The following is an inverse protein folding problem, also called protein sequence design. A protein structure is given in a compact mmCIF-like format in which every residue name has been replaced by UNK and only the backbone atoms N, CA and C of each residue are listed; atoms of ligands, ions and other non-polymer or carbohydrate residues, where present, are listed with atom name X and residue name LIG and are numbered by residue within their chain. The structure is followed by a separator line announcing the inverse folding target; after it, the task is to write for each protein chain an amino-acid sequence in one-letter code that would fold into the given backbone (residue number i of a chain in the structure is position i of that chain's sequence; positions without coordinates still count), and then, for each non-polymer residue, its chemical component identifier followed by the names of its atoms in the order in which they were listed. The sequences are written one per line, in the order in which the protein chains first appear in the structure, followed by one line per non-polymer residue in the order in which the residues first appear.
data_IF_156375397551
#
_entry.id   IF_156375397551
#
_cell.length_a   1.000
_cell.length_b   1.000
_cell.length_c   1.000
_cell.angle_alpha   90.00
_cell.angle_beta   90.00
_cell.angle_gamma   90.00
#
_symmetry.space_group_name_H-M   'P 1'
#
loop_
_entity.id
_entity.type
_entity.pdbx_description
1 polymer ?
#
# COMPACT_ATOMS: atom_id res chain seq x y z
N UNK A 1 13.34 18.70 -23.07
CA UNK A 1 12.71 19.69 -22.10
C UNK A 1 11.29 19.17 -22.62
N UNK A 2 10.10 19.27 -23.52
CA UNK A 2 9.41 18.69 -23.97
C UNK A 2 8.50 17.58 -22.72
N UNK A 3 9.38 16.56 -22.89
CA UNK A 3 9.40 15.30 -22.73
C UNK A 3 9.22 15.24 -20.90
N UNK A 4 10.14 16.13 -20.77
CA UNK A 4 10.20 16.48 -19.22
C UNK A 4 9.25 17.30 -18.40
N UNK A 5 8.65 18.67 -18.89
CA UNK A 5 8.02 18.84 -18.68
C UNK A 5 6.59 17.80 -18.62
N UNK A 6 6.30 17.04 -19.71
CA UNK A 6 5.26 16.20 -19.80
C UNK A 6 5.33 15.07 -18.47
N UNK A 7 6.48 14.59 -18.25
CA UNK A 7 6.55 13.30 -17.39
C UNK A 7 5.91 13.69 -15.67
N UNK A 8 6.62 15.25 -15.62
CA UNK A 8 6.71 15.96 -14.34
C UNK A 8 5.23 15.88 -14.39
N UNK A 9 4.40 16.48 -15.29
CA UNK A 9 2.95 16.88 -15.47
C UNK A 9 2.00 15.74 -14.90
N UNK A 10 2.35 14.49 -16.13
CA UNK A 10 2.05 13.09 -15.63
C UNK A 10 2.16 12.32 -14.15
N UNK A 11 3.01 12.71 -13.51
CA UNK A 11 3.31 12.03 -12.24
C UNK A 11 3.02 13.10 -11.52
N UNK A 12 2.58 14.97 -11.57
CA UNK A 12 2.00 15.85 -10.44
C UNK A 12 0.82 15.41 -10.71
N UNK A 13 -0.29 14.92 -11.78
CA UNK A 13 -1.25 14.60 -11.51
C UNK A 13 -1.95 13.12 -11.11
N UNK A 14 -0.75 12.41 -11.36
CA UNK A 14 -1.29 10.85 -10.61
C UNK A 14 -1.05 11.16 -8.93
N UNK A 15 -0.07 11.97 -8.18
CA UNK A 15 0.05 12.13 -6.64
C UNK A 15 -1.47 13.08 -6.54
N UNK A 16 -1.90 13.87 -7.00
CA UNK A 16 -3.02 14.57 -7.49
C UNK A 16 -4.12 14.06 -7.14
N UNK A 17 -4.34 12.76 -7.60
CA UNK A 17 -5.43 11.75 -7.55
C UNK A 17 -5.33 11.23 -6.46
N UNK A 18 -3.93 10.67 -6.08
CA UNK A 18 -4.03 9.74 -4.62
C UNK A 18 -4.28 10.53 -3.53
N UNK A 19 -3.93 11.84 -3.75
CA UNK A 19 -4.41 12.76 -2.69
C UNK A 19 -5.36 13.16 -2.07
N UNK A 20 -6.52 13.46 -3.31
CA UNK A 20 -7.86 13.67 -3.26
C UNK A 20 -8.43 12.57 -2.59
N UNK A 21 -7.97 10.93 -3.56
CA UNK A 21 -8.64 9.83 -3.05
C UNK A 21 -8.57 9.98 -1.24
N UNK A 22 -7.72 9.66 -0.87
CA UNK A 22 -7.20 9.63 0.96
C UNK A 22 -8.02 10.94 1.60
N UNK A 23 -8.23 11.88 0.61
CA UNK A 23 -8.61 13.03 1.40
C UNK A 23 -9.95 12.86 1.49
N UNK A 24 -11.09 12.18 0.38
CA UNK A 24 -12.48 11.59 0.11
C UNK A 24 -12.59 10.82 1.15
N UNK A 25 -11.64 9.83 1.62
CA UNK A 25 -11.96 8.20 2.70
C UNK A 25 -12.01 8.92 3.87
N UNK A 26 -13.05 8.28 4.70
CA UNK A 26 -12.95 8.43 6.36
C UNK A 26 -12.14 7.39 6.64
N UNK A 27 -11.65 8.18 7.75
CA UNK A 27 -10.01 8.57 8.47
C UNK A 27 -9.07 8.33 7.91
N UNK A 28 -8.92 8.71 6.21
CA UNK A 28 -7.70 9.20 5.83
C UNK A 28 -6.55 7.81 5.04
N UNK A 29 -7.18 6.62 5.43
CA UNK A 29 -6.10 5.66 5.69
C UNK A 29 -6.30 4.80 4.17
N UNK A 30 -5.14 4.96 3.60
CA UNK A 30 -5.21 3.73 2.24
C UNK A 30 -6.31 2.30 2.35
N UNK A 31 -6.56 1.86 0.78
CA UNK A 31 -7.20 0.39 1.14
C UNK A 31 -5.56 0.14 1.19
N UNK A 32 -5.90 -1.26 2.17
CA UNK A 32 -4.93 -2.05 2.36
C UNK A 32 -4.73 -2.77 0.50
N UNK A 33 -3.19 -3.10 0.64
CA UNK A 33 -2.63 -3.78 -0.75
C UNK A 33 -2.12 -5.47 -0.07
N UNK A 34 -1.98 -6.04 -1.17
CA UNK A 34 -1.75 -7.26 -0.90
C UNK A 34 0.16 -7.45 0.01
N UNK A 35 0.38 -6.12 -0.12
CA UNK A 35 1.63 -5.93 1.12
C UNK A 35 1.03 -6.27 2.57
N UNK A 36 -0.45 -5.96 2.70
CA UNK A 36 -0.67 -5.30 4.22
C UNK A 36 -0.86 -7.53 4.70
N UNK A 37 -0.28 -8.12 3.86
CA UNK A 37 -0.20 -9.56 4.23
C UNK A 37 1.30 -9.74 4.81
N UNK A 38 2.30 -8.81 4.70
CA UNK A 38 3.63 -9.30 4.70
C UNK A 38 3.88 -9.22 6.02
N UNK A 39 4.64 -10.28 6.91
CA UNK A 39 5.36 -10.20 7.98
C UNK A 39 6.36 -9.35 8.23
N UNK A 40 6.46 -8.70 7.50
CA UNK A 40 7.87 -7.50 7.65
C UNK A 40 7.16 -6.04 7.91
N UNK A 41 5.91 -5.80 7.44
CA UNK A 41 4.80 -4.19 7.24
C UNK A 41 4.19 -4.50 8.88
N UNK A 42 3.54 -5.98 8.77
CA UNK A 42 2.36 -6.21 10.06
C UNK A 42 3.00 -6.96 11.18
N UNK A 43 3.48 -5.79 11.88
CA UNK A 43 4.22 -6.04 13.06
C UNK A 43 3.00 -6.25 14.21
N UNK A 44 2.07 -5.59 14.20
CA UNK A 44 1.02 -5.56 14.97
C UNK A 44 0.07 -6.46 14.89
N UNK A 45 -0.06 -7.66 14.06
CA UNK A 45 -1.19 -8.68 13.87
C UNK A 45 -2.49 -7.97 13.75
N UNK A 46 -2.22 -7.23 12.81
CA UNK A 46 -3.46 -6.39 12.39
C UNK A 46 -4.37 -7.68 11.22
N UNK A 47 -5.64 -7.99 11.09
CA UNK A 47 -6.57 -8.47 9.90
C UNK A 47 -5.41 -7.65 8.77
N UNK A 48 -5.67 -8.29 7.56
CA UNK A 48 -5.15 -7.67 6.07
C UNK A 48 -6.21 -6.53 5.85
N UNK A 49 -5.69 -5.21 5.44
CA UNK A 49 -7.11 -4.51 4.57
C UNK A 49 -7.70 -4.54 3.92
N UNK A 50 -6.94 -5.46 2.77
CA UNK A 50 -7.06 -6.04 1.41
C UNK A 50 -8.07 -6.78 1.52
N UNK A 51 -7.90 -8.20 2.07
CA UNK A 51 -8.30 -9.29 2.03
C UNK A 51 -9.21 -9.85 3.35
N UNK A 52 -8.75 -9.34 4.07
CA UNK A 52 -9.56 -9.90 5.96
C UNK A 52 -8.70 -11.04 6.53
N UNK A 53 -7.84 -11.31 6.03
CA UNK A 53 -7.24 -12.61 6.92
C UNK A 53 -5.96 -12.12 7.77
N UNK A 54 -6.58 -12.89 9.03
CA UNK A 54 -5.44 -12.77 10.07
C UNK A 54 -4.12 -13.01 9.93
N UNK A 55 -3.36 -12.66 10.46
CA UNK A 55 -1.67 -12.96 10.23
C UNK A 55 -1.32 -14.30 10.24
N UNK A 56 -2.13 -15.03 11.42
CA UNK A 56 -1.91 -16.15 11.03
C UNK A 56 -2.60 -17.21 9.92
N UNK A 57 -2.92 -16.81 8.79
CA UNK A 57 -3.78 -17.20 7.51
C UNK A 57 -3.36 -16.62 6.39
N UNK A 58 -1.89 -16.00 6.60
CA UNK A 58 -1.24 -15.58 5.86
C UNK A 58 -0.35 -15.93 5.04
N UNK A 59 -0.33 -15.84 3.26
CA UNK A 59 0.13 -16.95 2.42
C UNK A 59 1.77 -16.47 2.24
N UNK A 60 1.81 -14.82 2.72
CA UNK A 60 3.20 -14.52 2.36
C UNK A 60 3.69 -14.92 3.57
N UNK A 61 4.47 -16.54 3.88
CA UNK A 61 5.09 -16.88 5.13
C UNK A 61 6.98 -16.51 5.10
N UNK A 62 6.68 -15.63 6.46
CA UNK A 62 8.64 -15.44 6.59
C UNK A 62 9.35 -16.69 6.84
N UNK A 63 9.77 -16.65 5.87
CA UNK A 63 10.59 -18.29 5.24
C UNK A 63 11.81 -17.99 6.01
N UNK A 64 12.04 -19.06 7.41
CA UNK A 64 13.12 -18.08 8.60
C UNK A 64 14.51 -18.68 7.89
N UNK A 65 14.51 -18.75 6.95
CA UNK A 65 16.42 -18.53 6.31
C UNK A 65 16.87 -17.03 6.18
N UNK A 66 17.14 -16.39 7.06
CA UNK A 66 17.59 -15.59 7.21
C UNK A 66 19.32 -16.04 7.69
N UNK A 67 19.92 -16.12 6.09
CA UNK A 67 21.53 -16.56 5.90
C UNK A 67 21.85 -14.86 5.92
#
# INVERSE_FOLDING_TARGET
MKLLLLTIGLLALAFAGIAIKIWSKKDGKFAGTCASQSPFLNKDGEACGMCGKLPSEQDCRKDTISV
#
